data_IF_307761403839
#
_entry.id   IF_307761403839
#
_cell.length_a   1.000
_cell.length_b   1.000
_cell.length_c   1.000
_cell.angle_alpha   90.00
_cell.angle_beta   90.00
_cell.angle_gamma   90.00
#
_symmetry.space_group_name_H-M   'P 1'
#
loop_
_entity.id
_entity.type
_entity.pdbx_description
1 polymer ?
#
# COMPACT_ATOMS: atom_id res chain seq x y z
N UNK A 1 7.29 -20.07 25.37
CA UNK A 1 8.43 -19.41 24.69
C UNK A 1 8.38 -18.13 24.29
N UNK A 2 9.56 -17.39 24.09
CA UNK A 2 10.23 -16.35 23.78
C UNK A 2 9.57 -16.25 22.32
N UNK A 3 9.16 -14.51 21.96
CA UNK A 3 8.70 -14.93 20.41
C UNK A 3 9.72 -14.64 19.61
N UNK A 4 9.22 -14.94 18.26
CA UNK A 4 10.61 -15.25 17.08
C UNK A 4 11.07 -13.70 16.85
N UNK A 5 11.95 -13.36 16.52
CA UNK A 5 12.22 -12.18 15.65
C UNK A 5 11.74 -11.92 14.46
N UNK A 6 11.45 -11.17 14.02
CA UNK A 6 10.74 -10.78 12.52
C UNK A 6 12.04 -9.86 11.87
N UNK A 7 12.39 -9.96 10.74
CA UNK A 7 13.22 -8.55 10.18
C UNK A 7 12.35 -9.08 8.49
N UNK A 8 12.95 -7.69 7.81
CA UNK A 8 12.49 -7.53 6.76
C UNK A 8 13.94 -7.71 5.77
N UNK A 9 13.58 -8.74 4.87
CA UNK A 9 14.64 -9.66 3.93
C UNK A 9 15.12 -8.96 2.69
N UNK A 10 13.42 -8.28 1.94
CA UNK A 10 13.06 -7.80 0.81
C UNK A 10 11.87 -7.17 0.57
N UNK A 11 12.32 -6.25 -0.67
CA UNK A 11 11.32 -5.06 -0.53
C UNK A 11 10.86 -5.11 -2.39
N UNK A 12 9.62 -5.37 -2.26
CA UNK A 12 8.87 -5.36 -3.97
C UNK A 12 7.56 -4.25 -3.95
N UNK A 13 8.10 -3.09 -4.28
CA UNK A 13 6.85 -2.01 -4.42
C UNK A 13 6.88 -2.07 -5.81
N UNK A 14 5.96 -1.85 -6.21
CA UNK A 14 5.27 -0.89 -7.52
C UNK A 14 4.30 0.15 -7.58
N UNK A 15 5.21 0.74 -8.39
CA UNK A 15 4.68 2.34 -7.99
C UNK A 15 5.19 2.69 -9.85
N UNK A 16 4.47 4.37 -10.21
CA UNK A 16 4.80 5.37 -11.34
C UNK A 16 5.75 5.43 -11.52
N UNK A 17 6.97 4.81 -10.83
CA UNK A 17 8.21 5.07 -11.38
C UNK A 17 8.73 3.68 -11.61
N UNK A 18 7.87 2.33 -11.46
CA UNK A 18 8.47 0.97 -11.86
C UNK A 18 8.31 0.11 -11.08
N UNK A 19 8.97 -1.03 -10.80
CA UNK A 19 8.85 -2.64 -10.58
C UNK A 19 10.02 -2.81 -9.32
N UNK A 20 10.15 -2.78 -8.40
CA UNK A 20 11.16 -2.59 -7.49
C UNK A 20 11.68 -1.58 -6.07
N UNK A 21 12.48 -1.32 -5.40
CA UNK A 21 12.56 -0.71 -4.56
C UNK A 21 13.68 0.06 -5.26
N UNK A 22 14.74 -0.08 -5.64
CA UNK A 22 15.16 0.83 -6.74
C UNK A 22 14.77 2.21 -7.30
N UNK A 23 13.93 2.00 -8.39
CA UNK A 23 13.65 3.24 -9.18
C UNK A 23 12.52 3.74 -8.49
N UNK A 24 11.76 3.49 -7.45
CA UNK A 24 11.31 4.11 -6.50
C UNK A 24 11.98 4.93 -5.26
N UNK A 25 12.94 4.09 -4.92
CA UNK A 25 14.27 5.23 -4.01
C UNK A 25 15.10 6.29 -4.48
N UNK A 26 15.65 6.12 -6.20
CA UNK A 26 16.06 7.21 -6.66
C UNK A 26 15.14 8.32 -6.58
N UNK A 27 13.94 8.10 -7.03
CA UNK A 27 12.75 8.89 -7.49
C UNK A 27 12.60 9.92 -5.93
N UNK A 28 12.51 9.08 -5.00
CA UNK A 28 12.40 9.39 -3.51
C UNK A 28 13.50 10.51 -2.77
N UNK A 29 14.79 9.43 -3.06
CA UNK A 29 15.95 10.95 -2.96
C UNK A 29 16.17 11.96 -3.91
N UNK A 30 15.55 12.17 -5.31
CA UNK A 30 16.18 13.00 -5.86
C UNK A 30 14.64 14.07 -6.00
N UNK A 31 13.48 13.70 -5.23
CA UNK A 31 12.34 14.38 -5.23
C UNK A 31 11.18 14.54 -6.49
N UNK A 32 11.50 13.18 -7.21
CA UNK A 32 10.61 12.97 -8.18
C UNK A 32 9.01 12.73 -7.68
N UNK A 33 8.22 13.05 -8.65
CA UNK A 33 6.92 13.08 -8.42
C UNK A 33 6.48 12.12 -9.76
N UNK A 34 5.51 10.84 -9.81
CA UNK A 34 5.25 10.36 -10.99
C UNK A 34 3.89 10.57 -11.22
N UNK A 35 3.03 11.74 -10.45
CA UNK A 35 2.07 11.92 -10.84
C UNK A 35 1.85 13.17 -12.42
N UNK A 36 0.64 12.91 -12.88
CA UNK A 36 0.39 13.48 -14.59
C UNK A 36 -0.69 13.51 -14.85
N UNK A 37 -0.99 13.99 -15.66
CA UNK A 37 -2.63 14.31 -16.72
C UNK A 37 -2.73 12.41 -16.36
N UNK A 38 -4.46 12.19 -16.69
CA UNK A 38 -4.30 10.90 -16.65
C UNK A 38 -4.67 10.62 -18.15
N UNK A 39 -4.39 9.97 -18.85
CA UNK A 39 -4.31 9.44 -20.38
C UNK A 39 -5.06 7.86 -20.46
N UNK A 40 -5.07 7.13 -19.57
CA UNK A 40 -6.03 5.74 -19.48
C UNK A 40 -7.29 5.53 -19.82
N UNK A 41 -7.97 7.08 -19.28
CA UNK A 41 -9.38 7.46 -19.68
C UNK A 41 -9.18 8.59 -19.85
N UNK A 42 -10.82 9.24 -20.64
CA UNK A 42 -11.27 10.39 -20.55
C UNK A 42 -11.67 11.21 -19.52
N UNK A 43 -10.71 11.91 -18.76
CA UNK A 43 -11.19 12.61 -17.07
C UNK A 43 -12.12 13.96 -16.65
N UNK A 44 -12.53 13.93 -18.35
CA UNK A 44 -13.16 15.46 -18.50
C UNK A 44 -14.35 15.67 -17.72
N UNK A 45 -14.57 15.29 -17.14
CA UNK A 45 -15.95 14.73 -16.14
C UNK A 45 -15.87 14.98 -14.68
N UNK A 46 -14.45 14.95 -14.42
CA UNK A 46 -13.89 14.51 -13.16
C UNK A 46 -13.23 16.30 -12.38
N UNK A 47 -13.50 16.28 -11.20
CA UNK A 47 -12.92 17.58 -10.91
C UNK A 47 -11.27 17.10 -10.55
N UNK A 48 -10.77 15.80 -10.38
CA UNK A 48 -9.30 15.46 -10.35
C UNK A 48 -9.02 14.99 -11.63
N UNK A 49 -7.97 15.37 -12.60
CA UNK A 49 -7.44 14.90 -13.80
C UNK A 49 -6.61 14.42 -14.05
N UNK A 50 -5.44 14.09 -13.04
CA UNK A 50 -4.41 13.64 -12.61
C UNK A 50 -4.11 12.54 -11.60
N UNK A 51 -3.15 11.40 -11.97
CA UNK A 51 -3.05 10.27 -11.20
C UNK A 51 -1.38 9.98 -11.12
N UNK A 52 -0.71 8.92 -10.52
CA UNK A 52 -0.10 8.06 -10.25
C UNK A 52 -0.24 7.27 -11.35
N UNK A 53 0.53 6.82 -12.42
CA UNK A 53 0.54 5.49 -13.35
C UNK A 53 1.30 4.64 -13.37
N UNK A 54 1.67 3.41 -13.09
CA UNK A 54 2.60 2.88 -13.90
C UNK A 54 2.15 2.80 -14.97
N UNK A 55 3.06 2.48 -16.42
CA UNK A 55 3.27 2.89 -17.81
C UNK A 55 3.09 1.03 -18.36
N UNK A 56 2.13 0.54 -19.59
CA UNK A 56 1.56 -0.51 -19.58
C UNK A 56 2.87 -1.44 -20.33
N UNK A 57 4.25 -0.65 -20.51
CA UNK A 57 5.08 -1.30 -21.18
C UNK A 57 5.85 -1.67 -19.73
N UNK A 58 6.04 -0.96 -19.05
CA UNK A 58 6.73 -1.66 -17.60
C UNK A 58 5.99 -2.59 -16.93
N UNK A 59 4.45 -2.89 -16.77
CA UNK A 59 4.06 -3.75 -16.17
C UNK A 59 3.47 -5.14 -17.68
N UNK A 60 4.08 -5.71 -18.03
CA UNK A 60 3.62 -6.48 -18.86
C UNK A 60 3.42 -7.94 -18.16
N UNK A 61 2.78 -8.20 -17.46
CA UNK A 61 2.42 -9.10 -16.20
C UNK A 61 3.14 -11.22 -17.01
N UNK A 62 2.32 -10.85 -18.49
CA UNK A 62 2.96 -12.76 -19.46
C UNK A 62 4.39 -12.54 -19.22
N UNK A 63 5.15 -11.27 -19.33
CA UNK A 63 6.88 -11.65 -18.76
C UNK A 63 7.14 -11.79 -17.64
N UNK A 64 6.51 -11.41 -16.33
CA UNK A 64 6.87 -11.76 -15.16
C UNK A 64 6.52 -12.72 -14.54
N UNK A 65 5.27 -13.98 -15.13
CA UNK A 65 4.59 -15.37 -14.39
C UNK A 65 5.91 -15.81 -15.20
N UNK A 66 6.01 -17.42 -14.72
CA UNK A 66 6.40 -18.54 -15.16
C UNK A 66 5.73 -18.90 -16.45
N UNK A 67 5.89 -19.74 -17.33
CA UNK A 67 5.45 -19.73 -18.86
C UNK A 67 4.10 -20.91 -18.04
N UNK A 68 4.17 -22.21 -17.34
CA UNK A 68 3.18 -22.49 -16.74
C UNK A 68 2.03 -21.62 -16.53
N UNK A 69 2.35 -20.46 -15.96
CA UNK A 69 1.08 -19.55 -15.26
C UNK A 69 0.66 -18.95 -16.47
N UNK A 70 1.41 -18.55 -17.32
CA UNK A 70 0.56 -17.51 -18.75
C UNK A 70 -1.10 -17.22 -18.52
N UNK A 71 -1.40 -18.96 -18.71
CA UNK A 71 -2.76 -18.63 -18.89
C UNK A 71 -3.98 -17.81 -17.91
N UNK A 72 -3.15 -17.85 -16.48
CA UNK A 72 -3.67 -18.03 -15.45
C UNK A 72 -3.65 -15.95 -15.13
N UNK A 73 -2.89 -15.35 -15.84
CA UNK A 73 -3.42 -14.16 -16.12
C UNK A 73 -4.02 -13.69 -17.12
N UNK A 74 -5.14 -14.54 -18.04
CA UNK A 74 -6.58 -13.92 -18.44
C UNK A 74 -7.55 -13.28 -17.00
N UNK A 75 -7.32 -13.73 -16.06
CA UNK A 75 -8.20 -14.02 -15.18
C UNK A 75 -7.97 -12.73 -14.41
N UNK A 76 -6.64 -12.12 -13.89
CA UNK A 76 -5.95 -11.19 -13.45
C UNK A 76 -6.66 -9.88 -13.70
N UNK A 77 -7.04 -9.31 -12.98
CA UNK A 77 -7.07 -7.94 -13.02
C UNK A 77 -6.33 -6.85 -12.49
N UNK A 78 -5.69 -5.61 -12.92
CA UNK A 78 -5.05 -4.71 -13.16
C UNK A 78 -4.13 -4.78 -11.09
N UNK A 79 -5.37 -5.02 -10.03
CA UNK A 79 -4.78 -5.02 -8.74
C UNK A 79 -4.16 -6.27 -8.63
N UNK A 80 -4.31 -7.68 -9.36
CA UNK A 80 -3.85 -8.84 -9.17
C UNK A 80 -2.59 -8.64 -9.66
N UNK A 81 -2.09 -8.20 -11.24
CA UNK A 81 -1.04 -7.96 -11.74
C UNK A 81 0.22 -7.13 -11.26
N UNK A 82 -0.25 -6.02 -10.43
CA UNK A 82 0.59 -5.17 -9.61
C UNK A 82 1.23 -5.82 -8.05
N UNK A 83 -0.01 -7.19 -7.53
CA UNK A 83 0.28 -7.71 -6.52
C UNK A 83 1.66 -8.85 -7.16
N UNK A 84 1.33 -9.15 -8.16
CA UNK A 84 2.05 -10.33 -8.63
C UNK A 84 3.77 -10.04 -8.66
N UNK A 85 3.46 -8.82 -9.50
CA UNK A 85 4.87 -8.17 -9.94
C UNK A 85 5.25 -7.89 -8.85
N UNK A 86 4.37 -6.90 -7.63
CA UNK A 86 5.30 -6.63 -6.44
C UNK A 86 6.14 -7.54 -5.58
N UNK A 87 5.30 -9.13 -5.45
CA UNK A 87 5.79 -10.20 -5.11
C UNK A 87 6.84 -10.88 -5.47
N UNK A 88 7.04 -10.84 -6.85
CA UNK A 88 8.08 -11.53 -7.62
C UNK A 88 9.10 -10.52 -7.45
N UNK A 89 9.37 -9.30 -7.29
CA UNK A 89 10.17 -8.02 -7.01
C UNK A 89 10.58 -8.60 -5.81
N UNK A 90 9.70 -8.50 -4.52
CA UNK A 90 10.19 -8.71 -3.31
C UNK A 90 10.51 -10.24 -3.12
N UNK A 91 10.41 -11.10 -3.73
CA UNK A 91 11.19 -12.36 -3.49
C UNK A 91 12.68 -12.17 -4.27
N UNK A 92 13.04 -11.64 -5.49
CA UNK A 92 14.11 -11.42 -5.65
C UNK A 92 14.83 -10.65 -4.81
N UNK A 93 14.60 -9.57 -4.25
CA UNK A 93 15.24 -8.76 -3.82
C UNK A 93 15.98 -9.51 -2.34
N UNK A 94 14.68 -10.28 -1.53
CA UNK A 94 15.17 -10.99 -0.56
C UNK A 94 15.97 -12.27 -0.97
N UNK A 95 16.72 -12.23 -2.27
CA UNK A 95 17.29 -13.80 -2.60
C UNK A 95 16.67 -15.14 -2.59
N UNK A 96 15.24 -14.66 -2.13
CA UNK A 96 14.67 -16.31 -2.04
C UNK A 96 14.67 -17.24 -3.44
N UNK A 97 15.11 -18.38 -3.48
CA UNK A 97 14.07 -19.53 -4.61
C UNK A 97 12.46 -20.05 -4.33
N UNK A 98 12.10 -19.77 -5.16
CA UNK A 98 10.71 -20.12 -4.95
C UNK A 98 10.14 -20.72 -6.64
N UNK A 99 9.17 -21.54 -6.66
CA UNK A 99 8.59 -22.00 -7.40
C UNK A 99 8.74 -21.11 -8.77
N UNK A 100 8.25 -19.98 -8.79
CA UNK A 100 8.30 -19.15 -9.73
C UNK A 100 9.92 -18.16 -10.13
N UNK A 101 10.47 -18.26 -9.64
CA UNK A 101 12.48 -18.07 -9.69
C UNK A 101 12.89 -19.12 -10.18
N UNK A 102 12.79 -20.23 -9.67
CA UNK A 102 13.68 -21.76 -10.16
C UNK A 102 12.62 -22.88 -10.04
N UNK A 103 12.09 -23.49 -10.79
CA UNK A 103 11.10 -24.33 -10.53
C UNK A 103 12.00 -25.52 -10.52
N UNK A 104 13.10 -26.20 -10.95
CA UNK A 104 14.46 -26.88 -10.78
C UNK A 104 14.60 -26.92 -9.60
N UNK A 105 15.21 -25.94 -8.92
CA UNK A 105 15.93 -25.75 -7.28
C UNK A 105 14.95 -26.33 -6.40
N UNK A 106 15.28 -26.76 -5.49
CA UNK A 106 14.88 -26.60 -3.81
C UNK A 106 14.59 -25.12 -3.37
N UNK A 107 13.21 -25.01 -3.37
CA UNK A 107 12.98 -23.44 -2.83
C UNK A 107 13.88 -23.09 -0.99
N UNK A 108 14.25 -22.01 -1.22
CA UNK A 108 14.88 -21.32 0.17
C UNK A 108 14.09 -21.90 1.39
N UNK A 109 12.74 -21.41 1.03
CA UNK A 109 11.87 -21.54 2.34
C UNK A 109 11.13 -23.02 2.02
N UNK A 110 10.73 -23.43 2.85
CA UNK A 110 9.80 -24.72 2.68
C UNK A 110 8.12 -24.54 2.31
N UNK A 111 7.22 -25.09 1.28
CA UNK A 111 6.53 -24.31 0.94
C UNK A 111 5.36 -23.81 2.05
N UNK A 112 5.01 -25.17 2.85
CA UNK A 112 4.45 -25.01 4.14
C UNK A 112 4.65 -24.45 4.92
N UNK A 113 5.72 -23.53 5.17
CA UNK A 113 6.51 -22.74 5.93
C UNK A 113 6.72 -21.54 5.32
N UNK A 114 5.87 -20.91 4.25
CA UNK A 114 5.71 -19.71 3.30
C UNK A 114 4.08 -19.31 2.96
N UNK A 115 4.15 -18.15 4.13
CA UNK A 115 2.91 -17.88 4.31
C UNK A 115 2.82 -16.73 3.26
N UNK A 116 1.48 -15.76 3.30
CA UNK A 116 1.40 -14.93 2.07
C UNK A 116 0.28 -14.12 2.54
N UNK A 117 0.31 -12.97 3.38
CA UNK A 117 -0.96 -12.37 3.61
C UNK A 117 -1.18 -10.62 2.66
N UNK A 118 -1.84 -10.94 1.93
CA UNK A 118 -2.19 -9.21 0.80
C UNK A 118 -3.20 -8.44 1.32
N UNK A 119 -3.23 -7.54 1.43
CA UNK A 119 -4.29 -5.93 1.64
C UNK A 119 -4.40 -6.06 0.20
N UNK A 120 -6.02 -5.95 0.13
CA UNK A 120 -6.56 -5.65 -1.67
C UNK A 120 -7.58 -4.42 -0.63
N UNK A 121 -8.13 -3.86 -2.17
CA UNK A 121 -9.36 -2.89 -2.13
C UNK A 121 -10.51 -3.19 -3.09
N UNK A 122 -11.81 -2.62 -2.32
CA UNK A 122 -12.78 -2.96 -3.39
C UNK A 122 -12.25 -3.19 -5.30
N UNK A 123 -12.39 -3.71 -5.68
CA UNK A 123 -12.33 -3.69 -7.22
C UNK A 123 -13.11 -3.55 -7.87
N UNK A 124 -12.84 -2.04 -8.82
CA UNK A 124 -13.60 -1.98 -9.50
C UNK A 124 -13.69 -2.56 -11.13
N UNK A 125 -14.90 -3.50 -11.52
CA UNK A 125 -15.21 -4.11 -12.84
C UNK A 125 -15.37 -2.78 -13.91
N UNK A 126 -13.91 -3.68 -15.11
CA UNK A 126 -13.99 -2.83 -16.05
C UNK A 126 -15.00 -2.28 -17.16
N UNK A 127 -15.92 -1.30 -17.06
CA UNK A 127 -17.36 -0.59 -17.63
C UNK A 127 -17.15 -1.14 -18.97
N UNK A 128 -16.39 -1.44 -19.61
CA UNK A 128 -16.08 -2.10 -21.80
C UNK A 128 -16.01 -3.83 -21.00
N UNK A 129 -16.01 -4.17 -19.65
CA UNK A 129 -16.42 -5.59 -19.62
C UNK A 129 -18.27 -6.01 -19.53
N UNK A 130 -18.62 -4.59 -18.78
CA UNK A 130 -20.03 -4.71 -18.23
C UNK A 130 -20.90 -4.28 -19.13
N UNK A 131 -20.88 -3.17 -20.26
CA UNK A 131 -21.47 -2.36 -20.70
C UNK A 131 -22.38 -3.00 -21.26
N UNK A 132 -22.19 -4.24 -21.82
CA UNK A 132 -22.91 -5.01 -23.01
C UNK A 132 -24.09 -5.95 -21.88
N UNK A 133 -23.62 -6.50 -21.07
CA UNK A 133 -24.41 -7.11 -19.64
C UNK A 133 -25.45 -6.05 -19.48
N UNK A 134 -24.99 -4.89 -18.70
CA UNK A 134 -25.74 -3.87 -18.11
C UNK A 134 -26.87 -3.37 -19.22
N UNK A 135 -26.31 -3.09 -20.16
CA UNK A 135 -27.21 -2.63 -21.56
C UNK A 135 -28.54 -3.67 -21.63
N UNK A 136 -28.05 -5.04 -21.60
CA UNK A 136 -28.82 -6.30 -22.42
C UNK A 136 -29.96 -6.65 -20.87
N UNK A 137 -29.60 -5.64 -19.67
CA UNK A 137 -30.08 -6.03 -18.83
C UNK A 137 -31.32 -4.84 -18.17
N UNK A 138 -31.61 -3.95 -19.14
CA UNK A 138 -32.67 -2.81 -18.99
C UNK A 138 -34.09 -3.10 -19.20
N UNK A 139 -34.90 -2.84 -18.80
CA UNK A 139 -36.32 -2.57 -18.94
C UNK A 139 -36.77 -1.95 -19.46
N UNK A 140 -38.29 -1.89 -20.05
CA UNK A 140 -38.75 -0.95 -21.34
C UNK A 140 -38.49 0.47 -20.80
N UNK A 141 -38.28 1.03 -19.54
CA UNK A 141 -38.35 2.14 -18.62
C UNK A 141 -37.14 2.52 -18.81
N UNK A 142 -35.86 1.60 -19.07
CA UNK A 142 -34.62 2.08 -19.17
C UNK A 142 -33.78 1.85 -17.78
N UNK A 143 -34.31 1.62 -17.26
CA UNK A 143 -33.86 0.96 -15.59
C UNK A 143 -33.13 -0.69 -16.10
N UNK A 144 -32.61 -0.80 -14.51
CA UNK A 144 -31.48 -1.65 -14.33
C UNK A 144 -33.13 -2.96 -14.02
N UNK A 145 -33.04 -4.11 -14.62
CA UNK A 145 -33.80 -5.40 -14.50
C UNK A 145 -33.14 -6.63 -14.37
N UNK A 146 -33.30 -6.44 -12.50
CA UNK A 146 -32.27 -7.87 -12.37
C UNK A 146 -32.42 -9.49 -12.58
N UNK A 147 -34.23 -9.66 -13.55
CA UNK A 147 -34.40 -10.66 -14.20
C UNK A 147 -34.33 -10.63 -15.48
N UNK A 148 -33.75 -9.48 -16.06
CA UNK A 148 -33.10 -9.63 -17.29
C UNK A 148 -31.94 -9.85 -17.41
N UNK A 149 -30.97 -9.17 -15.94
CA UNK A 149 -29.48 -9.76 -15.77
C UNK A 149 -29.52 -11.03 -15.94
N UNK A 150 -30.33 -12.11 -15.23
CA UNK A 150 -30.35 -13.15 -15.27
C UNK A 150 -30.85 -14.11 -16.16
N UNK A 151 -31.60 -13.20 -17.06
CA UNK A 151 -32.10 -14.39 -17.83
C UNK A 151 -31.46 -14.41 -19.36
N UNK A 152 -30.31 -12.76 -19.77
CA UNK A 152 -29.92 -12.93 -20.89
C UNK A 152 -28.68 -11.96 -20.79
N UNK A 153 -28.74 -10.80 -19.56
CA UNK A 153 -27.48 -10.26 -19.24
C UNK A 153 -26.06 -10.73 -18.91
N UNK A 154 -25.74 -11.59 -18.19
CA UNK A 154 -24.71 -12.60 -17.66
C UNK A 154 -24.48 -13.16 -19.07
N UNK A 155 -25.14 -13.43 -19.78
CA UNK A 155 -24.47 -13.98 -21.14
C UNK A 155 -23.65 -13.61 -22.10
N UNK A 156 -24.03 -12.32 -21.67
CA UNK A 156 -22.56 -11.30 -21.98
C UNK A 156 -20.86 -10.97 -21.29
N UNK A 157 -20.99 -11.64 -20.36
CA UNK A 157 -20.11 -11.67 -19.21
C UNK A 157 -18.83 -12.88 -19.56
N UNK A 158 -17.62 -12.51 -19.96
CA UNK A 158 -16.87 -14.00 -20.04
C UNK A 158 -17.02 -15.25 -18.94
N UNK A 159 -16.93 -16.46 -19.23
CA UNK A 159 -16.77 -17.05 -17.94
C UNK A 159 -15.87 -16.83 -16.97
N UNK A 160 -15.80 -16.97 -15.91
CA UNK A 160 -15.29 -16.94 -14.68
C UNK A 160 -14.88 -15.39 -14.48
N UNK A 161 -15.64 -14.39 -15.29
CA UNK A 161 -15.55 -12.79 -14.99
C UNK A 161 -15.45 -12.40 -13.70
N UNK A 162 -16.15 -12.96 -12.80
CA UNK A 162 -16.14 -12.57 -11.29
C UNK A 162 -14.55 -12.66 -10.53
N UNK A 163 -14.26 -13.60 -10.99
CA UNK A 163 -12.75 -14.27 -10.37
C UNK A 163 -11.66 -12.94 -10.87
N UNK A 164 -11.94 -12.20 -11.63
CA UNK A 164 -11.01 -11.18 -12.00
C UNK A 164 -11.31 -10.22 -10.72
N UNK A 165 -12.16 -9.74 -10.24
CA UNK A 165 -12.54 -8.63 -9.45
C UNK A 165 -13.02 -9.02 -7.50
N UNK A 166 -12.50 -10.45 -7.52
CA UNK A 166 -12.16 -10.82 -5.51
C UNK A 166 -11.18 -10.53 -5.17
N UNK A 167 -11.27 -9.72 -4.07
CA UNK A 167 -9.89 -9.44 -3.25
C UNK A 167 -9.03 -10.12 -3.22
N UNK A 168 -9.55 -11.17 -2.88
CA UNK A 168 -8.51 -12.46 -2.48
C UNK A 168 -7.95 -13.29 -3.60
N UNK A 169 -8.03 -13.13 -4.61
CA UNK A 169 -7.58 -13.15 -5.99
C UNK A 169 -6.11 -12.63 -6.08
N UNK A 170 -5.70 -11.77 -5.54
CA UNK A 170 -4.30 -11.06 -5.08
C UNK A 170 -3.19 -12.13 -4.34
N UNK A 171 -3.91 -12.62 -3.57
CA UNK A 171 -3.23 -13.31 -2.75
C UNK A 171 -3.12 -15.11 -3.42
N UNK A 172 -4.22 -15.52 -4.26
CA UNK A 172 -4.58 -16.35 -4.40
C UNK A 172 -3.37 -16.79 -5.52
N UNK A 173 -3.49 -15.36 -6.89
CA UNK A 173 -2.16 -15.69 -7.74
C UNK A 173 -0.55 -15.74 -7.33
N UNK A 174 -0.50 -14.90 -5.93
CA UNK A 174 1.12 -15.19 -5.64
C UNK A 174 1.38 -16.00 -5.02
N UNK A 175 0.20 -16.75 -4.72
CA UNK A 175 0.42 -17.70 -3.50
C UNK A 175 1.07 -19.11 -4.51
N UNK A 176 -0.05 -19.29 -5.79
CA UNK A 176 0.00 -20.08 -6.54
C UNK A 176 1.24 -20.57 -7.48
N UNK A 177 1.78 -18.88 -7.72
CA UNK A 177 3.24 -18.51 -8.51
C UNK A 177 4.05 -18.81 -7.80
N UNK A 178 4.41 -18.50 -6.73
CA UNK A 178 5.33 -18.83 -5.74
C UNK A 178 5.26 -20.03 -4.72
N UNK A 179 4.24 -21.11 -4.93
CA UNK A 179 3.72 -22.04 -4.08
C UNK A 179 4.05 -21.91 -2.56
N UNK A 180 3.66 -20.89 -2.45
CA UNK A 180 3.19 -20.48 -0.63
C UNK A 180 2.05 -21.34 -0.03
N UNK A 181 2.11 -22.32 0.48
CA UNK A 181 1.06 -23.23 1.17
C UNK A 181 1.10 -23.10 2.57
N UNK A 182 1.83 -21.90 3.37
CA UNK A 182 1.59 -21.73 4.71
C UNK A 182 0.23 -21.23 4.92
N UNK A 183 0.23 -20.28 6.46
CA UNK A 183 -1.25 -19.21 6.52
C UNK A 183 -1.38 -18.37 5.61
N UNK A 184 -2.13 -18.31 4.99
CA UNK A 184 -2.93 -17.02 3.96
C UNK A 184 -3.92 -16.21 4.30
N UNK A 185 -4.13 -15.09 3.93
CA UNK A 185 -5.11 -14.58 4.05
C UNK A 185 -5.31 -13.03 3.06
N UNK A 186 -6.83 -12.37 3.33
CA UNK A 186 -6.49 -11.24 2.18
C UNK A 186 -7.41 -10.26 3.37
N UNK A 187 -6.86 -9.27 3.38
CA UNK A 187 -7.12 -8.21 4.32
C UNK A 187 -8.18 -6.39 3.71
N UNK A 188 -9.06 -6.68 3.97
CA UNK A 188 -9.95 -5.32 3.19
C UNK A 188 -9.85 -4.16 4.16
N UNK A 189 -9.47 -3.30 4.26
CA UNK A 189 -9.30 -2.32 4.94
C UNK A 189 -9.07 -0.91 4.52
N UNK A 190 -9.04 -0.36 2.79
CA UNK A 190 -8.88 0.98 2.16
C UNK A 190 -7.09 0.50 2.55
N UNK A 191 -6.63 2.15 2.90
CA UNK A 191 -5.20 2.34 3.23
C UNK A 191 -4.54 1.51 4.42
N UNK A 192 -5.39 0.84 4.98
CA UNK A 192 -4.86 0.39 6.65
C UNK A 192 -4.34 -1.60 5.61
N UNK A 193 -4.90 -1.60 4.73
CA UNK A 193 -5.35 -3.43 4.32
C UNK A 193 -3.70 -3.49 4.54
N UNK A 194 -2.66 -3.10 3.62
CA UNK A 194 -1.45 -3.80 3.53
C UNK A 194 -0.71 -3.85 4.94
N UNK A 195 -0.90 -2.48 5.72
CA UNK A 195 -0.24 -2.40 7.12
C UNK A 195 -0.70 -3.34 8.19
N UNK A 196 -1.96 -3.62 8.15
CA UNK A 196 -2.42 -5.41 8.69
C UNK A 196 -1.91 -5.99 8.20
N UNK A 197 -2.24 -6.57 7.06
CA UNK A 197 -1.24 -7.79 6.34
C UNK A 197 0.52 -8.09 6.89
N UNK A 198 0.70 -6.79 6.89
CA UNK A 198 2.00 -6.87 7.33
C UNK A 198 2.13 -7.12 9.40
N UNK A 199 0.89 -6.94 9.93
CA UNK A 199 0.99 -7.26 11.22
C UNK A 199 0.64 -8.61 11.68
N UNK A 200 -0.68 -8.87 10.47
CA UNK A 200 -0.50 -10.21 10.85
C UNK A 200 0.24 -11.48 10.48
N UNK A 201 1.55 -11.24 9.68
CA UNK A 201 2.42 -11.93 9.08
C UNK A 201 3.48 -11.82 10.28
N UNK A 202 3.93 -10.88 10.53
CA UNK A 202 4.45 -10.58 11.95
C UNK A 202 4.48 -11.59 13.61
N UNK A 203 2.91 -11.87 13.75
CA UNK A 203 1.95 -12.58 14.42
C UNK A 203 2.23 -14.01 13.65
N UNK A 204 1.93 -14.36 12.90
CA UNK A 204 2.68 -15.64 12.18
C UNK A 204 3.73 -16.43 12.31
N UNK A 205 4.52 -15.40 11.83
CA UNK A 205 6.52 -15.82 11.89
C UNK A 205 6.84 -15.63 14.10
N UNK A 206 5.89 -14.91 14.50
CA UNK A 206 6.04 -14.60 15.90
C UNK A 206 5.78 -16.05 16.57
N UNK A 207 4.77 -16.96 16.05
CA UNK A 207 3.93 -18.06 17.12
C UNK A 207 4.92 -19.38 16.34
N UNK A 208 5.73 -19.02 15.32
CA UNK A 208 6.21 -19.84 14.21
C UNK A 208 5.11 -21.29 13.51
N UNK A 209 4.38 -20.29 12.85
CA UNK A 209 3.69 -20.88 12.11
C UNK A 209 3.81 -20.72 10.59
N UNK A 210 5.19 -19.83 10.13
CA UNK A 210 5.77 -19.79 9.22
C UNK A 210 7.16 -19.46 9.19
N UNK A 211 7.63 -19.49 8.50
CA UNK A 211 9.17 -19.15 8.55
C UNK A 211 9.62 -17.87 7.67
N UNK A 212 8.73 -17.64 6.78
CA UNK A 212 8.34 -16.62 5.62
C UNK A 212 7.26 -16.16 5.73
N UNK A 213 7.09 -14.57 5.15
CA UNK A 213 5.16 -14.88 4.35
C UNK A 213 5.92 -13.44 3.57
N UNK A 214 5.22 -13.73 2.38
CA UNK A 214 4.92 -12.02 1.73
C UNK A 214 3.56 -11.60 2.21
N UNK A 215 4.25 -10.28 2.09
CA UNK A 215 3.05 -9.18 2.75
C UNK A 215 3.01 -8.17 2.78
N UNK A 216 1.82 -7.20 2.09
CA UNK A 216 1.65 -5.94 2.15
C UNK A 216 0.36 -5.82 1.20
N UNK A 217 0.42 -4.95 0.23
CA UNK A 217 -0.97 -4.61 -0.77
C UNK A 217 -0.86 -4.42 -1.71
N UNK A 218 -1.73 -4.05 -2.63
CA UNK A 218 -1.75 -3.59 -4.01
C UNK A 218 -2.98 -3.15 -4.44
N UNK A 219 -3.28 -2.06 -4.89
CA UNK A 219 -4.54 -1.56 -5.83
C UNK A 219 -4.38 -0.48 -6.72
N UNK A 220 -5.57 -0.47 -7.79
CA UNK A 220 -5.48 0.30 -8.44
C UNK A 220 -6.85 0.96 -9.11
N UNK A 221 -7.14 2.28 -8.12
CA UNK A 221 -8.26 3.10 -8.51
C UNK A 221 -8.25 3.98 -9.76
N UNK A 222 -7.71 3.75 -10.80
CA UNK A 222 -7.17 4.51 -11.46
C UNK A 222 -7.88 4.05 -13.43
N UNK A 223 -9.17 3.93 -13.08
CA UNK A 223 -10.62 3.96 -13.28
C UNK A 223 -11.74 4.73 -13.46
N UNK A 224 -12.73 4.74 -14.46
CA UNK A 224 -13.67 5.54 -14.35
C UNK A 224 -14.43 5.40 -13.14
N UNK A 225 -14.74 4.03 -12.51
CA UNK A 225 -15.51 3.48 -11.71
C UNK A 225 -15.43 3.59 -10.16
N UNK A 226 -13.32 3.62 -10.33
CA UNK A 226 -13.26 3.94 -9.00
C UNK A 226 -12.72 5.17 -8.69
N UNK A 227 -12.68 5.92 -9.60
CA UNK A 227 -12.18 7.69 -9.44
C UNK A 227 -13.73 8.25 -9.17
N UNK A 228 -14.91 8.00 -10.11
CA UNK A 228 -16.17 8.31 -9.26
C UNK A 228 -16.50 7.93 -7.84
N UNK A 229 -16.17 6.76 -7.29
CA UNK A 229 -16.52 6.73 -5.89
C UNK A 229 -15.58 7.39 -5.04
N UNK A 230 -14.21 7.38 -5.55
CA UNK A 230 -13.51 8.42 -4.50
C UNK A 230 -13.93 9.74 -4.68
N UNK A 231 -14.49 10.17 -5.91
CA UNK A 231 -14.83 11.85 -6.06
C UNK A 231 -16.55 11.98 -4.81
N UNK A 232 -17.02 11.07 -5.12
CA UNK A 232 -18.21 11.21 -4.24
C UNK A 232 -18.05 10.76 -2.68
N UNK A 233 -16.70 10.29 -2.62
CA UNK A 233 -16.02 10.36 -1.22
C UNK A 233 -15.11 11.41 -0.90
N UNK A 234 -15.52 12.68 -1.51
CA UNK A 234 -14.91 14.02 -1.21
C UNK A 234 -13.52 13.55 -0.89
N UNK A 235 -12.64 12.49 -1.60
CA UNK A 235 -11.38 12.41 -1.08
C UNK A 235 -10.25 12.66 -2.49
N UNK A 236 -10.50 13.32 -3.86
CA UNK A 236 -9.86 13.60 -4.90
C UNK A 236 -9.38 14.84 -5.25
N UNK A 237 -8.59 15.73 -4.78
CA UNK A 237 -8.31 16.74 -5.29
C UNK A 237 -9.19 17.82 -6.23
N UNK A 238 -9.31 18.75 -6.51
CA UNK A 238 -9.38 19.49 -7.59
C UNK A 238 -8.30 20.02 -8.13
N UNK A 239 -8.42 19.52 -9.43
CA UNK A 239 -7.43 20.02 -10.33
C UNK A 239 -7.62 21.14 -11.47
N UNK A 240 -6.52 22.02 -11.82
CA UNK A 240 -6.73 23.26 -12.62
C UNK A 240 -5.80 22.63 -13.83
N UNK A 241 -6.45 23.00 -15.37
CA UNK A 241 -5.45 22.57 -16.40
C UNK A 241 -4.49 22.90 -16.98
N UNK A 242 -3.99 24.53 -15.97
CA UNK A 242 -2.56 25.17 -16.64
C UNK A 242 -1.72 24.57 -15.27
N UNK A 243 -2.14 23.71 -14.03
CA UNK A 243 -1.60 24.17 -12.84
C UNK A 243 -0.16 22.27 -13.15
N UNK A 244 0.80 22.25 -12.44
CA UNK A 244 1.74 21.33 -12.24
C UNK A 244 1.09 20.41 -11.62
N UNK A 245 0.78 18.89 -12.24
CA UNK A 245 0.40 17.92 -11.81
C UNK A 245 1.43 16.87 -10.59
N UNK A 246 2.70 17.97 -10.46
CA UNK A 246 3.28 16.94 -9.05
C UNK A 246 3.43 18.10 -8.18
N UNK A 247 2.83 19.09 -8.20
CA UNK A 247 2.50 20.10 -7.20
C UNK A 247 1.42 20.10 -6.53
N UNK A 248 0.20 19.03 -7.08
CA UNK A 248 -0.94 19.04 -6.03
C UNK A 248 -1.29 18.52 -4.89
N UNK A 249 -0.36 17.30 -4.57
CA UNK A 249 -0.30 16.91 -3.39
C UNK A 249 0.65 17.30 -2.45
N UNK A 250 0.18 18.05 -0.70
CA UNK A 250 0.57 18.53 -0.30
C UNK A 250 0.14 17.61 1.66
N UNK A 251 0.84 16.89 1.95
CA UNK A 251 0.70 15.97 3.05
C UNK A 251 0.85 17.64 4.11
N UNK A 252 -0.41 17.74 5.38
CA UNK A 252 -0.09 18.48 6.46
C UNK A 252 -0.26 19.97 5.95
N UNK A 253 -0.10 20.71 4.77
CA UNK A 253 -0.51 21.85 3.88
C UNK A 253 -1.82 22.40 4.26
N UNK A 254 -1.96 23.41 5.51
CA UNK A 254 -2.85 24.31 5.28
C UNK A 254 -3.82 24.47 4.24
N UNK A 255 -2.81 24.66 2.66
CA UNK A 255 -3.66 24.34 1.40
C UNK A 255 -3.88 23.52 0.47
N UNK A 256 -3.97 22.11 1.39
CA UNK A 256 -4.67 20.70 1.15
C UNK A 256 -5.44 20.66 0.39
N UNK A 257 -5.78 20.38 -1.00
CA UNK A 257 -7.15 20.44 -1.25
C UNK A 257 -7.76 18.98 -1.85
N UNK A 258 -7.48 17.94 -1.42
CA UNK A 258 -7.49 16.72 -1.84
C UNK A 258 -6.57 15.69 -2.00
N UNK A 259 -6.36 14.28 -2.47
CA UNK A 259 -5.52 13.37 -2.42
C UNK A 259 -5.66 13.20 -4.01
N UNK A 260 -4.53 12.56 -4.45
CA UNK A 260 -4.39 11.95 -6.29
C UNK A 260 -4.02 10.42 -6.03
N UNK A 261 -5.24 9.48 -6.69
CA UNK A 261 -4.93 8.35 -6.80
C UNK A 261 -3.69 8.00 -7.59
N UNK A 262 -2.82 7.01 -6.99
CA UNK A 262 -1.84 6.23 -7.25
C UNK A 262 -1.66 4.71 -7.62
N UNK A 263 -1.76 4.19 -8.68
CA UNK A 263 -1.67 2.78 -8.89
C UNK A 263 -0.36 1.99 -8.77
N UNK A 264 -0.60 1.07 -7.57
CA UNK A 264 0.31 0.43 -6.95
C UNK A 264 0.39 -0.36 -5.85
N UNK A 265 1.47 -0.67 -5.27
CA UNK A 265 1.35 -1.18 -3.61
C UNK A 265 3.02 -1.73 -3.50
N UNK A 266 3.17 -2.29 -2.16
CA UNK A 266 4.44 -2.58 -1.87
C UNK A 266 3.99 -3.81 -1.35
N UNK A 267 4.85 -5.53 -1.79
CA UNK A 267 4.86 -6.53 -0.80
C UNK A 267 6.01 -6.73 -0.50
N UNK A 268 6.16 -6.97 1.03
CA UNK A 268 7.62 -7.01 1.51
C UNK A 268 7.61 -8.33 1.36
N UNK A 269 9.33 -8.83 1.99
CA UNK A 269 9.26 -10.13 2.75
C UNK A 269 9.50 -10.37 4.03
N UNK A 270 8.69 -10.79 4.90
CA UNK A 270 8.86 -10.66 6.36
C UNK A 270 9.55 -12.32 6.55
N UNK A 271 10.39 -12.19 7.39
CA UNK A 271 11.28 -13.77 7.58
C UNK A 271 11.93 -13.50 9.13
N UNK A 272 11.48 -14.70 9.58
CA UNK A 272 12.22 -14.96 11.23
C UNK A 272 13.69 -14.64 11.34
N UNK A 273 14.08 -14.22 12.00
CA UNK A 273 15.65 -13.67 12.05
C UNK A 273 16.50 -15.05 11.95
N UNK A 274 16.10 -15.82 12.84
CA UNK A 274 16.78 -17.65 12.43
C UNK A 274 17.39 -17.86 11.31
N UNK A 275 15.64 -18.10 10.67
CA UNK A 275 16.02 -18.40 8.97
C UNK A 275 16.71 -17.56 8.40
N UNK A 276 16.82 -16.23 8.23
CA UNK A 276 17.44 -15.59 7.48
C UNK A 276 18.84 -15.54 8.09
N UNK A 277 19.28 -15.40 9.38
CA UNK A 277 20.94 -15.67 9.66
C UNK A 277 21.43 -17.40 8.54
N UNK A 278 20.65 -18.25 9.08
CA UNK A 278 20.84 -19.63 8.24
C UNK A 278 20.98 -19.22 7.00
N UNK A 279 20.44 -18.54 6.22
CA UNK A 279 21.31 -18.49 4.96
C UNK A 279 21.74 -16.99 4.36
N UNK A 280 22.68 -16.16 5.22
CA UNK A 280 23.28 -15.21 5.30
C UNK A 280 22.68 -14.21 4.63
N UNK A 281 21.51 -13.99 4.49
CA UNK A 281 20.57 -12.61 4.29
C UNK A 281 20.91 -11.56 5.04
N UNK A 282 21.07 -10.42 4.32
CA UNK A 282 21.23 -8.90 5.12
C UNK A 282 19.84 -8.00 4.93
N UNK A 283 19.26 -8.28 5.98
CA UNK A 283 17.83 -7.55 6.24
C UNK A 283 17.80 -6.04 6.08
N UNK A 284 16.72 -5.21 5.66
CA UNK A 284 16.44 -3.93 5.66
C UNK A 284 16.49 -3.40 7.19
N UNK A 285 15.70 -4.17 8.00
CA UNK A 285 15.25 -3.76 9.77
C UNK A 285 14.28 -4.89 9.98
N UNK A 286 14.48 -4.68 11.25
CA UNK A 286 13.53 -5.64 12.55
C UNK A 286 12.21 -5.11 12.57
N UNK A 287 11.34 -5.39 12.65
CA UNK A 287 9.71 -5.30 12.52
C UNK A 287 9.75 -5.78 14.15
N UNK A 288 9.47 -4.79 14.97
CA UNK A 288 9.35 -4.65 16.49
C UNK A 288 8.17 -4.68 16.78
N UNK A 289 7.41 -3.93 16.57
CA UNK A 289 5.88 -3.38 17.20
C UNK A 289 4.90 -3.57 15.82
N UNK A 290 3.86 -3.75 16.19
CA UNK A 290 2.70 -3.06 15.12
C UNK A 290 1.56 -3.18 16.69
N UNK A 291 0.16 -2.32 15.96
CA UNK A 291 -0.91 -2.15 16.73
C UNK A 291 -1.73 -1.80 15.47
N UNK A 292 -3.08 -2.08 15.84
CA UNK A 292 -4.07 -1.57 14.68
C UNK A 292 -5.40 -1.03 15.66
N UNK A 293 -6.16 -0.05 15.64
CA UNK A 293 -7.36 0.95 16.27
C UNK A 293 -8.23 0.80 15.33
N UNK A 294 -9.60 0.94 15.78
CA UNK A 294 -10.78 1.26 14.81
C UNK A 294 -11.08 3.58 15.85
N UNK A 295 -11.04 3.92 14.76
CA UNK A 295 -11.54 5.51 15.26
C UNK A 295 -12.89 5.90 15.19
N UNK A 296 -13.09 6.59 16.38
CA UNK A 296 -14.60 6.76 16.71
C UNK A 296 -14.76 8.22 15.61
N UNK A 297 -15.22 7.88 13.98
CA UNK A 297 -15.97 8.48 13.01
C UNK A 297 -17.14 9.34 13.52
N UNK A 298 -16.96 10.51 13.02
CA UNK A 298 -18.44 10.98 13.81
C UNK A 298 -19.76 11.21 12.95
N UNK A 299 -19.38 10.56 11.70
CA UNK A 299 -20.60 9.82 11.00
C UNK A 299 -20.86 8.54 10.95
N UNK A 300 -22.28 8.35 10.29
CA UNK A 300 -22.39 6.38 10.68
C UNK A 300 -21.75 5.99 8.58
N UNK A 301 -21.66 7.25 8.45
CA UNK A 301 -20.58 6.79 6.54
C UNK A 301 -18.96 6.47 6.70
N UNK A 302 -18.54 6.32 7.82
CA UNK A 302 -16.97 6.61 8.09
C UNK A 302 -16.45 7.41 7.24
N UNK A 303 -17.13 7.87 6.47
CA UNK A 303 -16.06 9.11 5.63
C UNK A 303 -15.34 10.34 6.40
N UNK A 304 -15.91 10.83 7.58
CA UNK A 304 -15.30 12.11 8.10
C UNK A 304 -14.74 11.41 9.26
N UNK A 305 -13.12 11.81 9.60
CA UNK A 305 -12.37 11.52 10.26
C UNK A 305 -12.73 11.94 11.92
N UNK A 306 -11.90 10.96 12.74
CA UNK A 306 -12.05 11.59 14.10
C UNK A 306 -11.15 12.74 14.20
N UNK A 307 -11.54 13.87 14.77
CA UNK A 307 -10.54 15.06 14.66
C UNK A 307 -9.96 15.31 15.43
N UNK A 308 -9.55 14.38 16.51
CA UNK A 308 -8.36 14.85 18.05
C UNK A 308 -7.39 13.58 17.21
N UNK A 309 -7.83 12.38 16.19
CA UNK A 309 -6.77 11.32 16.37
C UNK A 309 -6.80 10.25 17.33
N UNK A 310 -7.53 10.37 18.16
CA UNK A 310 -7.34 9.06 19.50
C UNK A 310 -7.32 7.95 18.83
N UNK A 311 -7.92 7.49 17.83
CA UNK A 311 -7.89 6.17 17.58
C UNK A 311 -6.68 6.08 16.77
N UNK A 312 -5.69 6.98 16.21
CA UNK A 312 -4.25 7.29 15.46
C UNK A 312 -3.26 7.03 16.94
N UNK A 313 -3.37 7.79 17.56
CA UNK A 313 -2.97 8.09 18.78
C UNK A 313 -2.54 6.76 19.18
N UNK A 314 -3.86 6.22 19.59
CA UNK A 314 -3.88 4.42 20.00
C UNK A 314 -3.08 3.75 19.88
N UNK A 315 -3.16 3.32 18.67
CA UNK A 315 -2.40 2.65 17.90
C UNK A 315 -0.41 3.01 17.66
N UNK A 316 -0.79 4.15 17.54
CA UNK A 316 0.96 4.33 17.88
C UNK A 316 1.52 4.41 19.24
N UNK A 317 0.70 4.35 20.41
CA UNK A 317 0.98 4.10 21.64
C UNK A 317 1.53 2.27 21.76
N UNK A 318 0.44 1.86 21.17
CA UNK A 318 -0.05 0.31 21.87
C UNK A 318 1.15 -0.37 20.81
N UNK A 319 1.64 0.11 19.58
CA UNK A 319 2.98 -0.42 19.02
C UNK A 319 3.97 0.08 19.74
N UNK A 320 4.28 1.05 19.91
CA UNK A 320 5.58 1.50 20.77
C UNK A 320 5.96 0.66 22.28
N UNK A 321 4.72 0.62 23.00
CA UNK A 321 4.85 -0.16 23.58
C UNK A 321 5.26 -1.91 23.72
N UNK A 322 4.13 -2.67 22.24
CA UNK A 322 5.02 -3.80 21.72
C UNK A 322 6.71 -3.49 21.39
N UNK A 323 6.91 -2.77 21.00
CA UNK A 323 8.50 -2.61 20.90
C UNK A 323 9.61 -2.42 21.63
N UNK A 324 8.84 -1.82 22.96
CA UNK A 324 9.64 -1.56 23.78
C UNK A 324 10.63 -0.81 23.76
N UNK A 325 9.97 0.62 22.78
CA UNK A 325 10.63 2.15 22.95
C UNK A 325 9.65 2.87 23.36
N UNK A 326 10.30 4.14 23.47
CA UNK A 326 9.46 5.38 23.97
C UNK A 326 9.19 6.21 22.92
N UNK A 327 8.21 7.14 23.31
CA UNK A 327 8.62 8.06 21.81
C UNK A 327 9.38 8.68 21.84
N UNK A 328 10.79 9.14 22.53
CA UNK A 328 11.84 9.57 22.54
C UNK A 328 12.89 9.10 21.73
N UNK A 329 12.71 7.56 21.47
CA UNK A 329 13.81 6.93 20.51
C UNK A 329 13.38 6.75 19.13
N UNK A 330 12.06 7.36 18.50
CA UNK A 330 12.03 7.32 17.16
C UNK A 330 12.33 8.67 16.96
N UNK A 331 13.15 7.83 15.52
CA UNK A 331 14.16 8.99 14.94
C UNK A 331 13.25 9.50 13.67
N UNK A 332 11.94 8.70 12.99
CA UNK A 332 11.63 9.83 11.69
C UNK A 332 10.06 8.76 12.04
N UNK A 333 9.17 9.56 10.98
CA UNK A 333 7.84 9.39 11.42
C UNK A 333 7.61 8.63 9.74
N UNK A 334 6.79 7.83 9.61
CA UNK A 334 6.20 7.48 8.08
C UNK A 334 4.95 7.51 7.72
N UNK A 335 4.21 9.03 8.05
CA UNK A 335 2.76 8.40 8.49
C UNK A 335 2.15 8.68 6.97
N UNK A 336 1.20 8.61 6.90
CA UNK A 336 -0.13 8.02 5.49
C UNK A 336 0.25 9.61 4.81
N UNK A 337 0.03 10.85 5.20
CA UNK A 337 0.29 12.22 4.94
C UNK A 337 -0.65 12.26 3.66
N UNK A 338 -1.99 11.93 3.56
CA UNK A 338 -3.35 11.60 2.17
C UNK A 338 -3.00 13.04 1.70
N UNK A 339 -2.81 14.04 1.96
CA UNK A 339 -3.56 15.70 1.60
C UNK A 339 -5.28 15.69 1.32
N UNK A 340 -5.65 14.88 2.33
CA UNK A 340 -6.84 15.63 2.35
C UNK A 340 -6.89 15.82 4.14
N UNK A 341 -7.28 17.40 3.91
CA UNK A 341 -7.23 18.16 5.22
C UNK A 341 -7.96 17.66 6.70
N UNK A 342 -8.96 16.86 6.84
CA UNK A 342 -9.93 15.92 7.76
C UNK A 342 -8.36 15.15 8.59
N UNK A 343 -8.17 14.01 7.46
CA UNK A 343 -7.40 13.16 7.57
C UNK A 343 -5.85 13.37 8.17
N UNK A 344 -5.65 14.34 7.88
CA UNK A 344 -3.86 14.99 7.72
C UNK A 344 -4.01 15.76 9.43
N UNK A 345 -5.02 16.25 9.53
CA UNK A 345 -5.52 17.08 10.36
C UNK A 345 -5.56 16.18 11.90
N UNK A 346 -6.32 14.70 11.79
CA UNK A 346 -5.88 14.15 12.60
C UNK A 346 -4.90 12.97 13.22
N UNK A 347 -4.15 13.03 11.84
CA UNK A 347 -2.42 12.68 12.04
C UNK A 347 -2.32 13.48 12.71
N UNK A 348 -1.98 14.75 12.32
CA UNK A 348 -1.40 15.81 13.57
C UNK A 348 -1.93 15.59 14.37
N UNK A 349 -2.60 15.85 14.84
CA UNK A 349 -3.77 16.08 16.52
C UNK A 349 -2.68 14.72 17.25
N UNK A 350 -3.15 13.21 16.69
CA UNK A 350 -1.89 11.86 17.18
C UNK A 350 -0.76 12.73 17.12
N UNK A 351 0.03 12.98 16.22
CA UNK A 351 1.52 12.97 16.72
C UNK A 351 1.62 13.86 17.34
N UNK A 352 1.16 15.29 17.38
CA UNK A 352 1.02 16.05 18.76
C UNK A 352 0.76 15.47 20.09
N UNK A 353 -0.05 14.92 19.88
CA UNK A 353 -0.23 14.21 21.24
C UNK A 353 0.60 13.21 21.86
N UNK A 354 0.77 12.31 20.64
CA UNK A 354 2.17 10.87 21.18
C UNK A 354 3.41 11.64 21.77
N UNK A 355 3.68 13.14 20.94
CA UNK A 355 5.37 13.05 20.65
C UNK A 355 5.37 14.53 21.63
N UNK A 356 4.54 15.41 21.74
CA UNK A 356 4.69 16.40 22.28
C UNK A 356 5.63 17.70 21.68
N UNK A 357 6.58 18.53 22.28
CA UNK A 357 7.07 19.08 21.77
C UNK A 357 7.99 19.06 20.80
N UNK A 358 8.29 17.32 20.76
CA UNK A 358 9.03 16.66 19.92
C UNK A 358 8.69 16.56 18.76
N UNK A 359 7.08 16.83 18.25
CA UNK A 359 6.38 16.59 16.69
C UNK A 359 7.19 17.65 15.91
N UNK A 360 7.46 18.91 16.20
CA UNK A 360 8.23 19.70 15.34
C UNK A 360 9.45 19.58 15.12
N UNK A 361 9.96 18.28 15.57
CA UNK A 361 11.38 18.55 15.09
C UNK A 361 11.57 16.91 14.63
N UNK A 362 10.64 16.21 14.97
CA UNK A 362 10.67 14.19 14.00
C UNK A 362 10.57 14.67 12.97
N UNK A 363 11.68 14.21 11.54
CA UNK A 363 11.59 14.28 10.40
C UNK A 363 10.43 13.51 9.92
N UNK A 364 9.69 13.60 9.06
CA UNK A 364 8.54 12.77 8.04
C UNK A 364 8.98 12.58 6.54
N UNK A 365 8.65 11.24 6.25
CA UNK A 365 8.78 10.77 5.27
C UNK A 365 7.67 10.03 4.36
N UNK A 366 7.32 11.39 3.96
CA UNK A 366 6.25 11.23 2.77
C UNK A 366 5.84 10.50 1.52
N UNK A 367 5.09 9.92 1.14
CA UNK A 367 5.44 8.86 0.02
C UNK A 367 4.29 9.42 -1.21
N UNK A 368 3.24 9.89 -0.78
CA UNK A 368 2.08 10.66 -1.15
C UNK A 368 2.33 11.27 -2.30
N UNK A 369 2.85 12.40 -2.36
CA UNK A 369 3.40 13.21 -3.13
C UNK A 369 3.92 12.33 -4.22
N UNK A 370 5.10 11.79 -4.14
CA UNK A 370 5.65 11.34 -5.26
C UNK A 370 4.90 9.83 -5.89
N UNK A 371 3.95 8.99 -5.21
CA UNK A 371 3.21 8.05 -5.89
C UNK A 371 2.28 7.88 -6.22
N UNK A 372 1.44 8.87 -5.60
CA UNK A 372 -0.23 9.30 -5.13
C UNK A 372 -0.63 8.19 -3.94
N UNK A 373 -1.93 8.25 -4.07
CA UNK A 373 -2.65 7.53 -2.77
C UNK A 373 -2.26 6.06 -3.58
N UNK A 374 -1.54 4.78 -3.22
CA UNK A 374 -1.67 3.35 -3.75
C UNK A 374 -3.00 2.49 -2.62
N UNK A 375 -3.92 3.61 -2.27
CA UNK A 375 -4.87 2.94 -1.30
C UNK A 375 -4.65 1.58 -0.46
N UNK A 376 -5.29 0.54 -0.83
CA UNK A 376 -4.39 -1.00 -0.23
C UNK A 376 -3.25 -1.23 0.13
N UNK A 377 -2.44 -0.77 -0.95
CA UNK A 377 -1.14 -0.94 -1.62
C UNK A 377 -0.49 0.33 -0.76
N UNK A 378 -1.05 1.36 0.15
CA UNK A 378 -0.07 2.51 0.49
C UNK A 378 0.78 2.27 1.94
N UNK A 379 0.25 1.68 2.81
CA UNK A 379 1.34 1.25 4.09
C UNK A 379 2.41 0.16 3.28
N UNK A 380 2.20 -0.55 2.49
CA UNK A 380 3.25 -1.13 2.02
C UNK A 380 4.65 -0.86 1.19
N UNK A 381 3.72 0.46 0.82
CA UNK A 381 5.03 1.10 0.13
C UNK A 381 5.54 2.25 1.41
N UNK A 382 4.91 3.00 2.26
CA UNK A 382 5.36 3.49 3.64
C UNK A 382 7.03 2.46 4.10
N UNK A 383 6.16 1.30 4.33
CA UNK A 383 6.91 0.58 4.67
C UNK A 383 8.54 -0.26 4.09
N UNK A 384 8.35 -0.08 3.00
CA UNK A 384 9.36 -0.56 1.68
C UNK A 384 10.36 0.69 2.07
N UNK A 385 10.00 1.94 1.64
CA UNK A 385 10.67 3.34 1.73
C UNK A 385 11.08 3.49 3.08
N UNK A 386 10.35 3.30 4.48
CA UNK A 386 10.91 3.28 5.65
C UNK A 386 12.05 2.58 6.25
N UNK A 387 12.31 1.37 5.20
CA UNK A 387 13.34 0.21 5.55
C UNK A 387 14.25 0.45 4.78
N UNK A 388 14.26 0.86 3.70
CA UNK A 388 15.79 1.44 2.41
C UNK A 388 15.74 2.62 3.42
N UNK A 389 15.05 3.54 3.63
CA UNK A 389 15.76 4.72 4.61
C UNK A 389 17.13 4.25 5.18
N UNK A 390 16.40 3.36 6.54
CA UNK A 390 16.87 2.55 7.33
C UNK A 390 18.19 1.87 7.27
N UNK A 391 17.71 1.51 6.12
CA UNK A 391 19.47 0.41 5.75
C UNK A 391 20.82 1.85 4.84
N UNK A 392 19.99 2.66 4.23
CA UNK A 392 20.87 3.67 3.78
C UNK A 392 21.27 4.97 4.30
N UNK A 393 20.41 5.12 5.63
CA UNK A 393 20.95 6.26 6.86
C UNK A 393 20.42 7.41 6.02
N UNK A 394 19.70 7.38 5.09
CA UNK A 394 19.49 8.72 4.71
C UNK A 394 18.01 8.55 4.58
N UNK A 395 17.09 9.80 4.84
CA UNK A 395 15.96 10.69 4.44
C UNK A 395 15.60 10.48 3.22
N UNK A 396 14.80 10.11 2.52
CA UNK A 396 14.57 10.94 1.20
C UNK A 396 13.98 12.41 1.09
N UNK A 397 13.75 12.81 0.12
CA UNK A 397 13.15 14.38 -0.05
C UNK A 397 11.75 14.53 0.56
N UNK A 398 11.49 15.59 0.85
CA UNK A 398 9.64 16.23 0.94
C UNK A 398 9.26 16.88 0.12
N UNK A 399 8.04 16.35 -0.69
CA UNK A 399 7.68 17.54 -2.07
C UNK A 399 6.15 18.38 -0.96
N UNK A 400 6.63 19.71 -1.59
CA UNK A 400 5.62 19.76 -2.06
C UNK A 400 4.45 21.17 -0.78
N UNK A 401 5.20 20.74 0.66
CA UNK A 401 4.37 21.24 1.93
C UNK A 401 5.19 22.64 2.21
N UNK A 402 4.29 23.59 2.68
CA UNK A 402 4.85 24.50 3.32
C UNK A 402 3.87 24.87 4.27
N UNK A 403 4.48 25.00 5.78
CA UNK A 403 3.61 25.57 6.86
C UNK A 403 2.94 24.67 7.71
N UNK A 404 3.75 23.44 7.49
CA UNK A 404 3.39 22.40 8.27
C UNK A 404 2.80 23.24 10.21
N UNK A 405 1.74 23.39 10.94
CA UNK A 405 1.73 24.10 11.50
C UNK A 405 2.31 22.53 12.98
N UNK A 406 3.50 23.53 13.62
CA UNK A 406 3.85 22.42 14.19
C UNK A 406 4.63 20.74 14.82
N UNK A 407 4.26 20.63 12.94
CA UNK A 407 5.20 19.44 12.35
C UNK A 407 6.40 20.10 11.24
N UNK A 408 7.80 18.51 11.73
CA UNK A 408 8.60 18.67 10.65
C UNK A 408 7.99 18.04 9.23
N UNK A 409 7.18 18.80 8.28
CA UNK A 409 6.43 18.19 7.18
C UNK A 409 6.65 18.98 6.47
N UNK A 410 7.53 20.18 6.41
CA UNK A 410 7.58 21.07 5.19
C UNK A 410 8.85 20.16 4.20
N UNK A 411 8.87 20.59 2.79
CA UNK A 411 9.24 20.14 1.58
C UNK A 411 11.26 20.63 2.19
N UNK A 412 11.58 19.58 1.99
CA UNK A 412 13.21 19.46 1.86
C UNK A 412 13.65 18.34 1.64
N UNK A 413 14.94 18.79 0.92
CA UNK A 413 16.36 17.61 -0.05
C UNK A 413 16.45 16.97 0.99
N UNK A 414 16.66 15.40 -0.06
CA UNK A 414 16.96 14.04 0.86
C UNK A 414 18.61 14.72 1.73
N UNK A 415 18.67 14.15 2.79
CA UNK A 415 20.19 13.88 3.60
C UNK A 415 20.47 12.81 4.39
N UNK A 416 21.24 12.89 4.88
CA UNK A 416 21.60 11.72 5.83
C UNK A 416 20.96 11.88 7.37
N UNK A 417 20.50 10.50 7.66
CA UNK A 417 20.26 10.60 8.93
C UNK A 417 20.70 9.28 9.78
N UNK A 418 20.57 9.54 11.18
CA UNK A 418 21.03 8.51 12.30
C UNK A 418 19.66 7.87 12.40
N UNK A 419 19.19 6.87 12.03
CA UNK A 419 17.58 6.03 12.10
C UNK A 419 18.13 4.80 12.88
N UNK A 420 17.40 4.81 13.96
CA UNK A 420 17.58 3.64 14.69
C UNK A 420 15.82 2.89 14.76
N UNK A 421 15.30 3.79 15.05
CA UNK A 421 13.41 3.50 14.86
C UNK A 421 12.68 4.28 14.08
N UNK A 422 11.96 3.79 13.17
CA UNK A 422 11.10 4.78 12.27
C UNK A 422 9.69 3.97 12.87
N UNK A 423 8.80 4.92 13.03
CA UNK A 423 7.55 4.79 13.13
C UNK A 423 6.52 5.02 12.15
N UNK A 424 6.33 4.02 11.29
CA UNK A 424 5.50 3.55 9.86
C UNK A 424 3.62 3.50 10.42
N UNK A 425 2.69 4.72 10.18
CA UNK A 425 1.24 4.43 10.76
C UNK A 425 0.41 4.58 9.51
N UNK A 426 -0.81 4.08 9.17
CA UNK A 426 -1.66 4.78 8.52
C UNK A 426 -2.89 4.40 8.96
N UNK A 427 -3.76 5.50 8.67
CA UNK A 427 -5.62 5.75 8.85
C UNK A 427 -6.09 5.74 7.50
N UNK A 428 -7.24 4.81 7.52
CA UNK A 428 -8.05 4.83 6.57
C UNK A 428 -9.11 5.28 6.55
N UNK A 429 -10.28 5.44 5.52
CA UNK A 429 -11.79 5.41 5.43
C UNK A 429 -11.97 4.25 5.69
N UNK A 430 -13.15 4.78 6.59
CA UNK A 430 -13.69 3.88 7.59
C UNK A 430 -12.91 3.80 9.31
N UNK A 431 -12.07 4.24 9.29
CA UNK A 431 -11.26 4.91 10.73
C UNK A 431 -10.54 3.63 11.58
N UNK A 432 -9.80 2.71 10.57
CA UNK A 432 -9.07 1.51 10.79
C UNK A 432 -7.85 2.04 10.69
N UNK A 433 -7.15 2.08 11.41
CA UNK A 433 -5.81 2.55 11.95
C UNK A 433 -4.79 1.07 12.63
N UNK A 434 -3.29 1.58 12.10
CA UNK A 434 -2.43 0.99 11.96
C UNK A 434 -0.94 1.48 12.14
N UNK A 435 -0.34 1.14 13.12
CA UNK A 435 1.36 1.61 13.28
C UNK A 435 1.97 0.34 13.39
N UNK A 436 3.75 0.27 12.86
CA UNK A 436 4.37 -0.63 13.09
C UNK A 436 5.69 0.24 13.18
N UNK A 437 6.40 -0.08 13.92
CA UNK A 437 7.96 0.39 14.86
C UNK A 437 8.75 -0.64 13.74
N UNK A 438 10.10 -0.26 13.47
CA UNK A 438 10.82 -0.76 12.42
C UNK A 438 12.29 -0.33 13.51
N UNK A 439 13.18 -0.97 13.41
CA UNK A 439 14.34 -1.04 14.11
C UNK A 439 15.91 -1.28 13.21
N UNK A 440 16.51 -0.34 13.16
CA UNK A 440 17.63 -1.08 12.49
C UNK A 440 18.30 -1.85 13.15
N UNK A 441 18.98 -3.23 12.14
CA UNK A 441 19.68 -4.16 12.54
C UNK A 441 20.85 -3.42 13.16
N UNK A 442 21.30 -4.22 14.05
CA UNK A 442 23.00 -4.07 14.87
C UNK A 442 24.16 -4.64 13.69
#
# INVERSE_FOLDING_TARGET
MARRRVVITGLGPVTGFGIGIEPLWDAMVEGRSAIKRIERFNPCGFPCKVAAVLSEDQLIIRKLVPKSDRKATKVMCRDTELAVAAAGAAVRDAGLITKAIDPQAAPTIAPDRMGCHIGAGLIAADVDELTAALWTSRAADGRFDLRHWGASGMENLTPLWLLKYLPNMLACHVTIIHDCQGPSNTITCCEASSGLSIGESMRVIQRGAADACLSGGAESKVNPMAFLRQHFAGRLATTRDDEDPTAVVRPFDPNARGSVIGEGGGIIVLEALDSAEARDADPYAELVGFASTQSQCPDATGLEAEPDGGGIADAIEIALAQAGASPDEIDALAPFGSSIAAIDQAESAAIKRVFGSRAADLPMVTTVPNVGNCNAGAGGVAVAVAAKAMKTQTLPARLNTTGADGLNADAAPSRSADLRHVLVFTTSQGGQNVALVLRRMD
#
